data_IF_453105131576
#
_entry.id   IF_453105131576
#
_cell.length_a   1.000
_cell.length_b   1.000
_cell.length_c   1.000
_cell.angle_alpha   90.00
_cell.angle_beta   90.00
_cell.angle_gamma   90.00
#
_symmetry.space_group_name_H-M   'P 1'
#
loop_
_entity.id
_entity.type
_entity.pdbx_description
1 polymer ?
#
# COMPACT_ATOMS: atom_id res chain seq x y z
N UNK A 1 66.13 -7.74 -28.26
CA UNK A 1 65.09 -7.30 -27.21
C UNK A 1 64.62 -5.79 -27.07
N UNK A 2 65.34 -4.96 -27.84
CA UNK A 2 64.04 -3.60 -28.15
C UNK A 2 62.80 -3.86 -28.22
N UNK A 3 62.59 -4.56 -29.46
CA UNK A 3 61.24 -4.55 -29.99
C UNK A 3 60.04 -5.07 -29.33
N UNK A 4 60.21 -6.00 -28.22
CA UNK A 4 59.20 -6.74 -27.20
C UNK A 4 58.88 -5.73 -26.22
N UNK A 5 59.51 -4.43 -25.63
CA UNK A 5 59.12 -3.47 -24.71
C UNK A 5 58.38 -2.92 -25.30
N UNK A 6 58.60 -2.36 -26.62
CA UNK A 6 57.09 -1.31 -27.37
C UNK A 6 56.11 -1.82 -27.56
N UNK A 7 56.45 -3.04 -27.47
CA UNK A 7 54.78 -4.38 -27.92
C UNK A 7 54.24 -4.21 -26.59
N UNK A 8 54.62 -4.27 -25.60
CA UNK A 8 54.17 -4.40 -24.07
C UNK A 8 53.73 -2.92 -23.73
N UNK A 9 54.16 -1.46 -23.80
CA UNK A 9 53.60 -0.48 -23.69
C UNK A 9 52.34 -0.38 -24.29
N UNK A 10 52.49 -0.80 -26.05
CA UNK A 10 51.19 -0.70 -26.75
C UNK A 10 49.83 -1.80 -25.72
N UNK A 11 50.23 -2.81 -25.48
CA UNK A 11 49.41 -3.52 -24.75
C UNK A 11 48.98 -3.30 -23.08
N UNK A 12 49.81 -2.32 -22.50
CA UNK A 12 49.37 -1.57 -21.62
C UNK A 12 48.24 -0.49 -21.43
N UNK A 13 48.72 0.21 -22.93
CA UNK A 13 47.62 1.48 -23.08
C UNK A 13 46.08 0.85 -23.41
N UNK A 14 45.69 -0.51 -23.52
CA UNK A 14 44.72 -0.77 -23.99
C UNK A 14 43.92 -1.40 -23.14
N UNK A 15 44.46 -1.43 -21.85
CA UNK A 15 43.79 -1.96 -20.87
C UNK A 15 43.50 -1.06 -19.57
N UNK A 16 44.07 0.79 -20.12
CA UNK A 16 43.09 1.77 -19.24
C UNK A 16 42.16 2.29 -19.65
N UNK A 17 41.62 1.84 -21.07
CA UNK A 17 41.20 2.37 -21.79
C UNK A 17 39.24 1.85 -21.33
N UNK A 18 39.05 1.08 -20.84
CA UNK A 18 38.46 0.12 -20.10
C UNK A 18 37.59 0.99 -19.09
N UNK A 19 37.11 2.36 -19.63
CA UNK A 19 35.82 3.49 -19.06
C UNK A 19 34.55 2.76 -19.13
N UNK A 20 34.67 2.10 -17.76
CA UNK A 20 32.87 1.70 -17.36
C UNK A 20 32.37 3.30 -17.33
N UNK A 21 31.70 3.37 -18.72
CA UNK A 21 30.74 4.14 -18.18
C UNK A 21 30.26 4.02 -17.04
N UNK A 22 30.28 4.87 -16.00
CA UNK A 22 29.73 4.96 -14.97
C UNK A 22 28.14 5.44 -15.37
N UNK A 23 27.29 4.63 -15.08
CA UNK A 23 25.64 4.97 -15.22
C UNK A 23 25.93 6.33 -15.04
N UNK A 24 25.80 7.29 -14.89
CA UNK A 24 25.27 8.73 -14.38
C UNK A 24 24.01 8.84 -13.59
N UNK A 25 24.31 8.54 -12.48
CA UNK A 25 23.50 8.71 -11.41
C UNK A 25 22.51 9.84 -11.61
N UNK A 26 21.61 9.78 -12.73
CA UNK A 26 20.90 11.31 -12.86
C UNK A 26 20.33 12.02 -11.53
N UNK A 27 20.10 13.26 -11.44
CA UNK A 27 19.92 13.90 -10.43
C UNK A 27 18.41 13.17 -9.72
N UNK A 28 17.85 13.03 -11.00
CA UNK A 28 16.14 12.69 -10.75
C UNK A 28 16.17 10.97 -10.08
N UNK A 29 17.42 10.17 -10.26
CA UNK A 29 17.39 8.65 -9.66
C UNK A 29 17.41 8.83 -8.31
N UNK A 30 18.76 9.42 -8.19
CA UNK A 30 19.11 9.76 -6.52
C UNK A 30 17.83 10.51 -5.54
N UNK A 31 17.14 11.66 -5.98
CA UNK A 31 15.55 11.88 -5.67
C UNK A 31 14.69 10.68 -5.57
N UNK A 32 14.81 10.04 -6.52
CA UNK A 32 13.54 8.62 -6.19
C UNK A 32 13.92 7.92 -5.46
N UNK A 33 15.31 7.60 -5.70
CA UNK A 33 16.10 6.67 -4.19
C UNK A 33 15.90 7.29 -3.27
N UNK A 34 16.13 8.64 -2.64
CA UNK A 34 15.70 8.72 -1.39
C UNK A 34 14.61 8.74 -0.89
N UNK A 35 12.87 9.31 -1.76
CA UNK A 35 12.15 9.22 -1.21
C UNK A 35 11.58 8.10 -0.95
N UNK A 36 12.13 6.48 -1.57
CA UNK A 36 11.65 5.44 -1.33
C UNK A 36 12.79 4.79 0.03
N UNK A 37 13.64 5.25 -0.14
CA UNK A 37 14.43 4.70 1.27
C UNK A 37 13.59 5.12 2.71
N UNK A 38 13.46 6.89 2.62
CA UNK A 38 12.41 7.22 3.74
C UNK A 38 10.99 6.44 3.61
N UNK A 39 10.36 6.08 2.92
CA UNK A 39 9.26 5.29 2.67
C UNK A 39 9.62 3.79 3.24
N UNK A 40 10.14 2.97 3.05
CA UNK A 40 10.78 2.17 3.90
C UNK A 40 11.27 2.15 5.56
N UNK A 41 11.68 3.18 5.61
CA UNK A 41 12.06 3.65 7.04
C UNK A 41 10.75 3.93 8.04
N UNK A 42 9.79 4.26 7.21
CA UNK A 42 8.56 5.16 8.32
C UNK A 42 7.75 4.06 8.49
N UNK A 43 7.66 2.93 7.99
CA UNK A 43 6.95 1.43 8.34
C UNK A 43 5.58 2.16 7.75
N UNK A 44 4.97 1.36 6.62
CA UNK A 44 3.45 1.46 6.23
C UNK A 44 2.63 1.34 6.81
N UNK A 45 2.79 -0.09 8.25
CA UNK A 45 2.01 -0.23 9.26
C UNK A 45 1.65 1.19 10.42
N UNK A 46 2.28 2.22 9.94
CA UNK A 46 2.22 3.00 10.84
C UNK A 46 1.05 4.49 11.16
N UNK A 47 0.58 3.48 9.68
CA UNK A 47 -0.84 4.40 9.07
C UNK A 47 -2.44 3.59 9.66
N UNK A 48 -2.18 2.88 10.64
CA UNK A 48 -3.60 1.94 11.10
C UNK A 48 -3.88 2.70 12.14
N UNK A 49 -5.05 2.39 11.94
CA UNK A 49 -6.75 3.18 13.34
C UNK A 49 -7.55 2.18 13.45
N UNK A 50 -7.14 1.67 14.80
CA UNK A 50 -8.21 0.84 15.55
C UNK A 50 -9.59 1.66 16.01
N UNK A 51 -10.31 1.28 15.75
CA UNK A 51 -11.59 1.32 16.30
C UNK A 51 -12.56 0.48 16.87
N UNK A 52 -12.73 -0.18 18.09
CA UNK A 52 -13.25 -1.70 19.05
C UNK A 52 -14.59 -1.15 19.07
N UNK A 53 -15.60 -1.67 19.11
CA UNK A 53 -17.12 -1.80 19.34
C UNK A 53 -17.74 -2.68 19.67
N UNK A 54 -18.25 -2.83 20.71
CA UNK A 54 -18.03 -4.13 21.82
C UNK A 54 -16.70 -4.98 21.75
N UNK A 55 -17.25 -6.39 21.33
CA UNK A 55 -15.96 -7.04 21.24
C UNK A 55 -15.17 -7.07 19.82
N UNK A 56 -15.41 -6.38 18.84
CA UNK A 56 -14.86 -6.58 17.24
C UNK A 56 -14.04 -5.18 17.03
N UNK A 57 -12.51 -5.67 16.63
CA UNK A 57 -11.88 -4.11 16.47
C UNK A 57 -12.07 -4.35 15.03
N UNK A 58 -12.38 -2.83 14.46
CA UNK A 58 -11.96 -2.61 13.37
C UNK A 58 -10.71 -1.66 12.94
N UNK A 59 -9.34 -2.10 12.09
CA UNK A 59 -8.76 -1.59 11.84
C UNK A 59 -8.56 -1.42 10.36
N UNK A 60 -8.47 0.26 10.09
CA UNK A 60 -8.19 0.60 8.79
C UNK A 60 -6.72 1.48 8.85
N UNK A 61 -6.37 0.77 7.30
CA UNK A 61 -5.23 0.71 7.63
C UNK A 61 -4.48 1.50 5.65
N UNK A 62 -4.50 2.79 5.47
CA UNK A 62 -4.18 3.19 3.87
C UNK A 62 -2.89 2.84 3.87
N UNK A 63 -2.44 1.97 2.63
CA UNK A 63 -1.25 1.58 2.40
C UNK A 63 -0.74 1.93 1.15
N UNK A 64 0.73 2.40 0.94
CA UNK A 64 0.79 3.50 -0.19
C UNK A 64 1.40 2.98 -1.47
N UNK A 65 1.03 2.87 -2.42
CA UNK A 65 0.74 2.44 -3.77
C UNK A 65 2.18 2.07 -3.72
N UNK A 66 3.22 2.91 -3.73
CA UNK A 66 4.87 2.61 -3.59
C UNK A 66 4.82 1.03 -2.93
N UNK A 67 4.41 1.00 -2.01
CA UNK A 67 4.72 -0.40 -1.33
C UNK A 67 4.68 -1.42 -1.98
N UNK A 68 3.13 -1.46 -2.60
CA UNK A 68 3.41 -2.59 -3.72
C UNK A 68 3.82 -3.09 -4.72
N UNK A 69 4.21 -1.95 -5.39
CA UNK A 69 4.79 -2.03 -6.49
C UNK A 69 6.24 -1.77 -6.31
N UNK A 70 6.84 -1.46 -5.25
CA UNK A 70 7.99 -2.11 -4.98
C UNK A 70 8.28 -3.39 -4.59
N UNK A 71 6.82 -4.13 -4.12
CA UNK A 71 7.07 -5.55 -3.46
C UNK A 71 7.20 -6.10 -4.72
N UNK A 72 6.31 -5.55 -5.59
CA UNK A 72 6.20 -6.73 -6.89
C UNK A 72 7.80 -6.60 -8.03
N UNK A 73 8.03 -5.36 -7.69
CA UNK A 73 9.05 -5.43 -8.79
C UNK A 73 10.54 -5.03 -8.33
N UNK A 74 11.04 -4.78 -6.67
CA UNK A 74 11.87 -4.53 -6.09
C UNK A 74 12.52 -3.54 -6.29
N UNK A 75 13.88 -3.19 -6.33
CA UNK A 75 14.59 -2.01 -5.94
C UNK A 75 15.28 -1.71 -7.11
N UNK A 76 15.56 -2.92 -8.06
CA UNK A 76 16.72 -2.84 -9.02
C UNK A 76 16.32 -1.27 -10.28
N UNK A 77 15.21 -1.29 -10.45
CA UNK A 77 14.62 -0.30 -11.40
C UNK A 77 13.60 0.53 -10.87
N UNK A 78 14.16 1.48 -10.12
CA UNK A 78 12.99 2.94 -9.84
C UNK A 78 12.67 4.04 -10.28
N UNK A 79 13.28 3.61 -11.52
CA UNK A 79 12.69 4.80 -12.68
C UNK A 79 11.08 3.96 -13.16
N UNK A 80 11.00 3.09 -13.32
CA UNK A 80 9.58 1.83 -13.84
C UNK A 80 8.67 2.05 -12.41
N UNK A 81 9.48 2.10 -11.50
CA UNK A 81 8.25 2.06 -9.69
C UNK A 81 7.78 3.47 -10.11
N UNK A 82 8.86 4.30 -9.95
CA UNK A 82 8.16 5.69 -10.47
C UNK A 82 7.24 6.06 -11.38
N UNK A 83 7.53 5.44 -12.49
CA UNK A 83 6.85 6.01 -13.90
C UNK A 83 5.01 5.38 -13.53
N UNK A 84 5.03 3.88 -12.94
CA UNK A 84 4.07 3.40 -12.52
C UNK A 84 3.16 4.02 -11.32
N UNK A 85 4.11 4.60 -10.27
CA UNK A 85 3.23 5.79 -9.25
C UNK A 85 3.03 6.87 -9.82
N UNK A 86 3.43 7.51 -11.12
CA UNK A 86 3.29 8.46 -11.35
C UNK A 86 1.40 8.48 -12.22
N UNK A 87 1.53 7.07 -12.90
CA UNK A 87 0.40 6.33 -13.49
C UNK A 87 -1.02 6.69 -12.50
N UNK A 88 -0.53 6.30 -11.66
CA UNK A 88 -1.88 5.63 -10.80
C UNK A 88 -1.71 6.02 -9.44
N UNK A 89 -1.03 7.44 -9.19
CA UNK A 89 -1.17 8.61 -7.89
C UNK A 89 -2.17 8.88 -7.37
N UNK A 90 -3.74 8.47 -8.32
CA UNK A 90 -4.93 8.89 -8.21
C UNK A 90 -5.56 8.13 -7.27
N UNK A 91 -4.97 6.67 -7.35
CA UNK A 91 -5.60 5.21 -6.63
C UNK A 91 -5.53 5.26 -5.41
N UNK A 92 -6.42 4.98 -4.72
CA UNK A 92 -6.10 4.54 -2.80
C UNK A 92 -6.30 2.77 -2.89
N UNK A 93 -5.57 2.64 -1.98
CA UNK A 93 -5.84 0.97 -1.28
C UNK A 93 -5.35 1.28 0.15
N UNK A 94 -6.65 0.44 0.56
CA UNK A 94 -6.75 0.45 2.41
C UNK A 94 -7.29 -0.52 2.45
N UNK A 95 -6.12 -1.57 3.73
CA UNK A 95 -6.13 -2.43 4.15
C UNK A 95 -7.57 -2.25 5.26
N UNK A 96 -8.26 -2.88 5.32
CA UNK A 96 -9.36 -3.15 6.37
C UNK A 96 -9.88 -4.62 7.18
N UNK A 97 -9.45 -4.47 8.37
CA UNK A 97 -9.37 -5.91 9.30
C UNK A 97 -10.75 -6.21 10.47
N UNK A 98 -11.27 -6.52 10.82
CA UNK A 98 -12.14 -7.13 11.14
C UNK A 98 -11.42 -8.72 12.39
N UNK A 99 -11.91 -7.93 13.12
CA UNK A 99 -10.62 -9.11 14.61
C UNK A 99 -11.96 -8.98 16.24
N UNK A 100 -12.14 -10.35 16.11
CA UNK A 100 -13.07 -10.51 17.50
C UNK A 100 -12.19 -10.38 18.98
N UNK A 101 -12.12 -10.12 19.95
CA UNK A 101 -11.27 -10.15 20.81
C UNK A 101 -11.01 -11.41 21.68
N UNK A 102 -11.87 -12.70 21.05
CA UNK A 102 -11.56 -13.90 21.67
C UNK A 102 -11.35 -15.04 20.22
N UNK A 103 -10.40 -14.20 19.28
CA UNK A 103 -10.35 -14.98 18.29
C UNK A 103 -11.24 -15.70 17.43
N UNK A 104 -12.78 -15.46 17.84
CA UNK A 104 -13.97 -16.14 17.11
C UNK A 104 -14.29 -15.23 15.74
N UNK A 105 -14.78 -16.64 15.47
CA UNK A 105 -14.84 -16.34 13.55
C UNK A 105 -16.06 -15.58 13.48
N UNK A 106 -15.78 -14.26 12.96
CA UNK A 106 -16.97 -13.48 12.80
C UNK A 106 -18.01 -13.68 11.87
N UNK A 107 -17.80 -14.77 10.95
CA UNK A 107 -18.85 -15.00 10.02
C UNK A 107 -19.73 -16.00 10.42
N UNK A 108 -19.61 -16.50 11.70
CA UNK A 108 -20.58 -17.18 12.36
C UNK A 108 -22.33 -16.15 12.61
N UNK A 109 -22.88 -16.89 12.40
CA UNK A 109 -24.48 -16.58 12.14
C UNK A 109 -24.91 -15.64 13.70
N UNK A 110 -23.74 -16.25 14.81
CA UNK A 110 -24.21 -15.30 15.99
C UNK A 110 -23.53 -13.51 15.87
N UNK A 111 -22.73 -12.98 14.98
CA UNK A 111 -22.10 -12.35 14.43
C UNK A 111 -23.06 -11.42 14.05
N UNK A 112 -22.79 -12.29 12.43
CA UNK A 112 -23.51 -11.46 11.22
C UNK A 112 -25.29 -11.59 10.91
N UNK A 113 -26.17 -12.85 11.45
CA UNK A 113 -27.24 -12.92 11.60
C UNK A 113 -27.23 -13.35 10.33
N UNK A 114 -26.53 -14.26 9.52
CA UNK A 114 -26.73 -14.67 8.14
C UNK A 114 -26.34 -15.99 8.28
N UNK A 115 -26.32 -17.13 7.55
CA UNK A 115 -25.49 -18.37 7.13
C UNK A 115 -23.97 -17.70 6.94
N UNK A 116 -23.34 -19.36 7.17
CA UNK A 116 -21.87 -18.81 6.83
C UNK A 116 -21.53 -18.43 5.60
N UNK A 117 -22.12 -19.75 4.29
CA UNK A 117 -21.85 -19.36 2.89
C UNK A 117 -22.41 -17.95 2.65
N UNK A 118 -23.52 -17.42 3.17
CA UNK A 118 -23.87 -16.39 2.84
C UNK A 118 -23.29 -14.73 2.98
N UNK A 119 -22.53 -14.95 4.63
CA UNK A 119 -21.11 -13.84 4.85
C UNK A 119 -20.74 -14.06 4.05
N UNK A 120 -19.51 -15.28 3.66
CA UNK A 120 -18.62 -15.00 2.63
C UNK A 120 -18.80 -14.27 1.36
N UNK A 121 -20.36 -14.79 1.03
CA UNK A 121 -20.43 -13.97 -0.10
C UNK A 121 -20.73 -12.33 -0.09
N UNK A 122 -21.16 -12.44 1.28
CA UNK A 122 -21.54 -10.71 1.33
C UNK A 122 -20.05 -9.94 1.54
N UNK A 123 -18.92 -10.70 2.07
CA UNK A 123 -17.75 -9.93 2.37
C UNK A 123 -17.19 -9.96 0.94
N UNK A 124 -17.12 -11.08 0.04
CA UNK A 124 -16.97 -11.12 -1.18
C UNK A 124 -16.98 -10.03 -2.38
N UNK A 125 -18.14 -9.88 -2.71
CA UNK A 125 -19.60 -9.37 -3.15
C UNK A 125 -20.19 -7.34 -2.91
N UNK A 126 -20.69 -8.02 -1.47
CA UNK A 126 -21.81 -7.07 -1.55
C UNK A 126 -20.97 -6.01 -0.08
N UNK A 127 -19.97 -6.26 0.30
CA UNK A 127 -19.25 -5.34 1.03
C UNK A 127 -18.47 -3.61 0.51
N UNK A 128 -18.48 -3.77 -0.82
CA UNK A 128 -18.12 -2.84 -1.57
C UNK A 128 -18.71 -1.57 -1.04
N UNK A 129 -20.39 -1.78 -1.11
CA UNK A 129 -20.94 -0.58 -0.82
C UNK A 129 -21.50 -0.32 0.06
N UNK A 130 -20.51 -0.91 1.39
CA UNK A 130 -20.46 -0.18 2.92
C UNK A 130 -19.43 0.67 3.06
N UNK A 131 -18.13 1.00 1.70
CA UNK A 131 -17.20 1.66 2.30
C UNK A 131 -17.50 2.62 1.01
N UNK A 132 -17.22 4.22 1.44
CA UNK A 132 -16.54 5.45 1.25
C UNK A 132 -15.65 6.02 1.63
N UNK A 133 -15.30 6.72 0.71
CA UNK A 133 -14.05 8.16 1.53
C UNK A 133 -14.53 9.22 1.44
N UNK A 134 -14.46 10.03 2.24
CA UNK A 134 -14.46 11.79 1.71
C UNK A 134 -12.88 12.61 2.11
N UNK A 135 -13.22 13.28 0.85
CA UNK A 135 -11.57 13.96 1.06
C UNK A 135 -11.58 14.89 1.67
N UNK A 136 -10.60 15.60 1.80
CA UNK A 136 -10.68 17.01 3.05
C UNK A 136 -11.04 18.04 1.69
N UNK A 137 -11.52 18.30 0.80
CA UNK A 137 -12.40 18.97 -0.51
C UNK A 137 -13.96 18.53 -0.36
N UNK A 138 -14.18 18.09 0.66
CA UNK A 138 -15.60 17.11 1.29
C UNK A 138 -16.42 16.14 -0.36
N UNK A 139 -15.43 16.17 -0.94
CA UNK A 139 -15.68 15.04 -2.07
C UNK A 139 -16.26 13.33 -1.39
N UNK A 140 -17.15 12.84 -1.89
CA UNK A 140 -17.89 11.69 -1.52
C UNK A 140 -17.19 10.74 -2.73
N UNK A 141 -16.33 9.64 -2.49
CA UNK A 141 -16.00 8.48 -3.93
C UNK A 141 -16.13 7.63 -3.08
N UNK A 142 -16.90 7.09 -3.57
CA UNK A 142 -17.46 5.48 -3.84
C UNK A 142 -16.37 4.50 -3.66
N UNK A 143 -16.32 3.39 -3.04
CA UNK A 143 -15.30 2.40 -3.31
C UNK A 143 -15.57 1.68 -4.81
N UNK A 144 -14.11 1.36 -5.53
CA UNK A 144 -14.20 1.07 -6.69
C UNK A 144 -14.29 -0.68 -6.59
N UNK A 145 -13.89 -1.12 -5.60
CA UNK A 145 -13.58 -2.63 -5.46
C UNK A 145 -13.32 -3.30 -4.51
N UNK A 146 -13.71 -4.46 -3.86
CA UNK A 146 -13.31 -5.19 -2.53
C UNK A 146 -12.32 -6.63 -3.13
N UNK A 147 -11.35 -6.56 -2.11
CA UNK A 147 -10.96 -7.97 -2.39
C UNK A 147 -11.07 -8.70 -1.07
N UNK A 148 -11.38 -9.58 -1.08
CA UNK A 148 -11.31 -10.41 0.50
C UNK A 148 -10.72 -11.63 0.57
N UNK A 149 -9.50 -11.37 1.55
CA UNK A 149 -8.30 -12.12 1.73
C UNK A 149 -9.23 -13.62 2.39
N UNK A 150 -9.25 -14.54 1.59
CA UNK A 150 -9.46 -15.79 2.35
C UNK A 150 -8.39 -16.82 2.99
N UNK A 151 -8.79 -16.46 4.18
CA UNK A 151 -7.45 -17.47 5.43
C UNK A 151 -7.90 -18.40 5.87
N UNK A 152 -9.15 -19.31 5.35
CA UNK A 152 -9.24 -20.80 5.50
C UNK A 152 -9.47 -21.13 7.18
N UNK A 153 -9.14 -20.29 7.65
CA UNK A 153 -9.42 -20.25 9.51
C UNK A 153 -8.32 -20.09 10.06
N UNK A 154 -6.90 -20.02 9.27
CA UNK A 154 -5.70 -19.98 9.70
C UNK A 154 -5.04 -18.99 10.84
N UNK A 155 -6.16 -17.70 9.54
CA UNK A 155 -6.22 -16.43 11.03
C UNK A 155 -6.91 -16.28 11.55
N UNK A 156 -7.18 -15.63 12.69
CA UNK A 156 -8.42 -14.95 14.04
C UNK A 156 -8.56 -13.77 13.69
N UNK A 157 -9.01 -13.02 11.93
CA UNK A 157 -9.23 -12.39 11.80
C UNK A 157 -9.64 -11.87 10.20
N UNK A 158 -10.74 -11.14 9.68
CA UNK A 158 -11.05 -11.23 8.22
C UNK A 158 -10.66 -10.31 7.44
N UNK A 159 -9.88 -9.89 7.10
CA UNK A 159 -9.19 -8.88 6.09
C UNK A 159 -9.48 -8.76 4.35
N UNK A 160 -9.99 -7.09 4.33
CA UNK A 160 -10.31 -7.13 2.63
C UNK A 160 -9.19 -5.76 2.51
N UNK A 161 -9.04 -5.59 1.02
CA UNK A 161 -8.29 -4.47 0.57
C UNK A 161 -9.70 -4.00 -0.48
N UNK A 162 -9.78 -2.37 -0.04
CA UNK A 162 -10.61 -1.40 -0.62
C UNK A 162 -9.45 -0.66 -1.51
N UNK A 163 -10.49 -0.76 -2.80
CA UNK A 163 -10.32 0.37 -3.44
C UNK A 163 -10.59 1.52 -4.02
N UNK A 164 -9.92 2.94 -4.48
CA UNK A 164 -10.60 3.97 -4.67
C UNK A 164 -9.89 4.59 -5.40
N UNK A 165 -10.30 5.15 -6.57
CA UNK A 165 -9.64 6.00 -7.71
C UNK A 165 -10.41 7.07 -7.66
N UNK A 166 -9.65 8.37 -9.04
CA UNK A 166 -9.88 9.62 -9.25
C UNK A 166 -9.51 10.69 -7.64
N UNK A 167 -8.80 10.58 -6.23
CA UNK A 167 -8.48 10.76 -5.86
C UNK A 167 -6.91 11.81 -5.93
N UNK A 168 -7.31 12.83 -5.81
CA UNK A 168 -6.48 14.20 -5.74
C UNK A 168 -4.84 13.61 -4.50
N UNK A 169 -3.68 13.57 -5.06
CA UNK A 169 -2.38 12.93 -4.52
C UNK A 169 -2.42 13.77 -3.42
N UNK A 170 -2.57 14.91 -3.11
CA UNK A 170 -2.42 15.95 -2.03
C UNK A 170 -3.85 15.84 -0.75
N UNK A 171 -5.00 14.95 -1.41
CA UNK A 171 -6.05 15.60 -0.97
C UNK A 171 -6.00 13.88 0.29
N UNK A 172 -5.93 14.53 1.58
CA UNK A 172 -6.33 13.86 2.63
C UNK A 172 -7.85 12.79 2.88
N UNK A 173 -7.61 11.88 3.22
CA UNK A 173 -9.08 11.12 3.50
C UNK A 173 -9.50 10.41 4.56
N UNK A 174 -10.69 10.24 4.64
CA UNK A 174 -11.32 9.78 5.96
C UNK A 174 -12.26 8.43 5.31
N UNK A 175 -11.68 7.44 5.98
CA UNK A 175 -12.88 6.42 5.49
C UNK A 175 -14.17 6.19 6.05
N UNK A 176 -15.12 6.00 5.80
CA UNK A 176 -16.52 5.75 6.41
C UNK A 176 -16.48 3.87 6.02
N UNK A 177 -17.16 3.45 7.00
CA UNK A 177 -17.84 2.06 6.82
C UNK A 177 -19.20 2.16 7.44
N UNK A 178 -20.30 2.00 6.69
CA UNK A 178 -21.41 1.62 7.21
C UNK A 178 -21.49 0.36 7.28
N UNK A 179 -21.20 0.04 9.07
CA UNK A 179 -21.37 -1.54 9.38
C UNK A 179 -23.04 -2.26 8.73
N UNK A 180 -23.25 -2.87 8.30
CA UNK A 180 -24.49 -3.71 7.38
C UNK A 180 -23.84 -5.15 8.14
N UNK A 181 -22.91 -5.68 8.36
CA UNK A 181 -22.64 -7.03 8.35
C UNK A 181 -22.59 -7.47 10.21
N UNK A 182 -22.39 -6.44 10.69
CA UNK A 182 -22.51 -6.44 12.41
C UNK A 182 -22.97 -6.04 13.34
N UNK A 183 -24.20 -4.92 12.40
CA UNK A 183 -24.62 -3.65 13.06
C UNK A 183 -24.13 -3.30 13.68
N UNK A 184 -23.05 -2.23 14.09
CA UNK A 184 -22.38 -1.87 15.13
C UNK A 184 -22.37 -0.40 15.02
N UNK A 185 -23.34 0.23 13.49
CA UNK A 185 -23.15 1.81 13.16
C UNK A 185 -22.62 1.92 12.07
N UNK A 186 -21.88 3.46 12.23
CA UNK A 186 -21.15 4.26 10.97
C UNK A 186 -19.92 4.57 11.74
N UNK A 187 -18.62 3.72 11.37
CA UNK A 187 -17.68 3.64 12.01
C UNK A 187 -16.66 4.77 10.90
N UNK A 188 -15.47 5.65 11.40
CA UNK A 188 -15.21 6.81 10.59
C UNK A 188 -13.67 6.63 10.85
N UNK A 189 -12.93 6.61 10.02
CA UNK A 189 -11.08 6.33 9.84
C UNK A 189 -10.47 7.82 9.81
N UNK A 190 -9.84 8.57 10.41
CA UNK A 190 -9.16 9.99 9.89
C UNK A 190 -7.88 9.55 9.59
N UNK A 191 -7.27 9.33 8.61
CA UNK A 191 -5.48 9.24 8.38
C UNK A 191 -5.03 10.94 8.35
N UNK A 192 -3.98 10.36 9.51
CA UNK A 192 -3.10 11.80 10.22
C UNK A 192 -2.62 11.79 8.30
N UNK A 193 -1.94 12.99 8.22
CA UNK A 193 -1.10 13.51 7.10
C UNK A 193 0.20 13.00 7.04
N UNK A 194 0.49 12.03 5.83
CA UNK A 194 2.13 11.55 6.32
C UNK A 194 3.20 12.59 5.97
N UNK A 195 2.71 13.82 6.18
CA UNK A 195 3.96 15.23 6.07
C UNK A 195 3.87 15.66 7.61
N UNK A 196 4.54 14.80 8.42
CA UNK A 196 5.09 15.37 8.84
C UNK A 196 6.68 15.75 8.11
N UNK A 197 6.98 17.40 8.37
CA UNK A 197 8.07 17.85 7.43
C UNK A 197 9.15 16.97 8.27
N UNK A 198 9.84 16.84 7.86
CA UNK A 198 10.91 16.32 8.22
C UNK A 198 11.62 17.30 8.33
N UNK A 199 12.07 18.08 9.57
CA UNK A 199 12.93 19.46 10.04
C UNK A 199 13.87 19.44 9.18
N UNK A 200 14.14 20.64 7.50
CA UNK A 200 15.09 20.78 7.27
C UNK A 200 16.59 21.14 7.89
#
# INVERSE_FOLDING_TARGET
>A
MKNFTRLFYVLLSLTFFSCQREKSNSPKDSEIRDRYFNLEKIGWKSRSYTQNVDDIGFTATEVPIQYYLLKDLGKENLTLVDSLYEKNKRERVLEFTFQQDQEKDLLLKNFTGMDYTDAVKYMSFGLKKDFYVVTSKKDTITCSGVLFERNYKIAPYQKVLLFFSGINPNDTIQLVYSDYLFRKGILKFKFKDPYTQIAL
#
